data_IF_659583422699
#
_entry.id   IF_659583422699
#
_cell.length_a   1.000
_cell.length_b   1.000
_cell.length_c   1.000
_cell.angle_alpha   90.00
_cell.angle_beta   90.00
_cell.angle_gamma   90.00
#
_symmetry.space_group_name_H-M   'P 1'
#
loop_
_entity.id
_entity.type
_entity.pdbx_description
1 polymer ?
#
# COMPACT_ATOMS: atom_id res chain seq x y z
N UNK A 1 -12.10 -3.92 -18.33
CA UNK A 1 -10.57 -3.87 -17.82
C UNK A 1 -10.52 -5.22 -16.96
N UNK A 2 -9.60 -6.20 -17.36
CA UNK A 2 -9.97 -7.05 -15.89
C UNK A 2 -8.81 -6.50 -14.91
N UNK A 3 -8.62 -7.05 -13.86
CA UNK A 3 -7.84 -7.25 -12.62
C UNK A 3 -6.50 -6.80 -13.13
N UNK A 4 -5.70 -7.91 -13.72
CA UNK A 4 -4.41 -7.67 -14.29
C UNK A 4 -4.21 -6.67 -15.30
N UNK A 5 -4.84 -6.10 -16.20
CA UNK A 5 -5.07 -5.17 -17.09
C UNK A 5 -4.80 -3.78 -15.99
N UNK A 6 -5.42 -3.45 -14.99
CA UNK A 6 -5.37 -2.39 -13.92
C UNK A 6 -4.02 -2.17 -13.78
N UNK A 7 -3.40 -3.21 -13.13
CA UNK A 7 -2.50 -3.21 -12.71
C UNK A 7 -1.61 -2.89 -13.75
N UNK A 8 -1.36 -3.56 -14.84
CA UNK A 8 -0.25 -3.51 -15.68
C UNK A 8 -0.34 -1.97 -16.07
N UNK A 9 -1.76 -1.54 -16.65
CA UNK A 9 -1.67 -0.24 -16.85
C UNK A 9 -1.27 0.75 -15.77
N UNK A 10 -1.37 0.89 -14.24
CA UNK A 10 -0.93 1.50 -13.42
C UNK A 10 0.51 1.41 -13.16
N UNK A 11 1.46 0.15 -13.68
CA UNK A 11 2.25 0.22 -13.57
C UNK A 11 3.07 0.67 -14.90
N UNK A 12 2.59 1.29 -15.84
CA UNK A 12 3.19 1.47 -17.41
C UNK A 12 4.31 2.22 -17.10
N UNK A 13 4.43 2.77 -16.37
CA UNK A 13 5.45 4.58 -16.55
C UNK A 13 6.62 3.44 -15.47
N UNK A 14 6.34 2.99 -14.42
CA UNK A 14 7.75 1.80 -13.95
C UNK A 14 7.87 1.16 -14.58
N UNK A 15 6.97 0.57 -15.05
CA UNK A 15 7.87 -0.97 -16.06
C UNK A 15 8.74 -0.38 -17.26
N UNK A 16 7.89 0.84 -18.02
CA UNK A 16 8.53 1.08 -19.05
C UNK A 16 10.07 1.93 -18.75
N UNK A 17 10.43 2.30 -17.56
CA UNK A 17 11.86 2.94 -16.89
C UNK A 17 12.47 1.79 -16.69
N UNK A 18 11.80 1.06 -15.86
CA UNK A 18 12.68 -0.28 -15.09
C UNK A 18 13.06 -1.61 -16.67
N UNK A 19 12.00 -2.34 -16.62
CA UNK A 19 12.42 -3.22 -17.89
C UNK A 19 12.88 -2.94 -18.90
N UNK A 20 12.71 -1.79 -19.78
CA UNK A 20 13.08 -1.38 -20.82
C UNK A 20 15.04 -1.32 -20.53
N UNK A 21 15.39 -0.61 -19.68
CA UNK A 21 16.89 -0.85 -19.02
C UNK A 21 17.23 -1.56 -18.73
N UNK A 22 16.96 -2.81 -17.87
CA UNK A 22 17.64 -3.73 -17.56
C UNK A 22 17.41 -4.92 -18.80
N UNK A 23 16.19 -4.91 -19.73
CA UNK A 23 16.68 -5.67 -20.71
C UNK A 23 17.75 -5.01 -22.32
N UNK A 24 17.75 -3.76 -21.85
CA UNK A 24 18.64 -3.14 -23.00
C UNK A 24 20.19 -3.50 -22.20
N UNK A 25 20.38 -3.54 -20.93
CA UNK A 25 21.54 -4.15 -20.58
C UNK A 25 22.00 -5.67 -20.16
N UNK A 26 20.74 -5.93 -20.31
CA UNK A 26 20.86 -7.46 -19.96
C UNK A 26 21.23 -8.04 -21.98
N UNK A 27 20.65 -7.70 -22.62
CA UNK A 27 21.43 -7.92 -24.29
C UNK A 27 22.81 -7.25 -24.79
N UNK A 28 23.32 -6.20 -23.91
CA UNK A 28 24.64 -5.72 -24.01
C UNK A 28 25.85 -7.17 -23.47
N UNK A 29 25.36 -7.75 -22.25
CA UNK A 29 25.94 -9.02 -21.68
C UNK A 29 25.70 -10.11 -23.12
N UNK A 30 27.68 -11.10 -22.80
CA UNK A 30 27.14 -12.10 -23.35
C UNK A 30 27.18 -13.28 -22.58
N UNK A 31 27.90 -13.04 -20.98
CA UNK A 31 27.74 -14.17 -20.13
C UNK A 31 27.32 -13.30 -18.85
N UNK A 32 27.12 -14.20 -17.58
CA UNK A 32 26.70 -13.62 -16.14
C UNK A 32 28.29 -13.57 -16.02
N UNK A 33 28.18 -12.75 -14.92
CA UNK A 33 29.31 -11.85 -14.63
C UNK A 33 28.93 -10.74 -13.65
N UNK A 34 30.21 -10.80 -12.55
CA UNK A 34 29.91 -9.64 -11.43
C UNK A 34 29.53 -8.45 -12.14
N UNK A 35 30.01 -7.86 -13.35
CA UNK A 35 29.97 -6.36 -13.83
C UNK A 35 28.20 -6.56 -14.16
N UNK A 36 27.47 -7.43 -14.72
CA UNK A 36 26.16 -7.81 -14.64
C UNK A 36 25.46 -7.59 -13.38
N UNK A 37 26.07 -8.14 -12.25
CA UNK A 37 25.12 -7.87 -11.53
C UNK A 37 25.52 -6.10 -10.79
N UNK A 38 26.35 -5.92 -10.73
CA UNK A 38 26.65 -4.70 -10.57
C UNK A 38 25.81 -3.50 -11.36
N UNK A 39 25.47 -3.49 -12.39
CA UNK A 39 24.36 -3.02 -13.55
C UNK A 39 23.37 -2.64 -13.17
N UNK A 40 23.32 -3.97 -12.94
CA UNK A 40 21.36 -5.07 -12.95
C UNK A 40 21.36 -3.66 -11.08
N UNK A 41 22.02 -3.84 -9.98
CA UNK A 41 22.21 -3.07 -9.28
C UNK A 41 21.44 -1.74 -8.82
N UNK A 42 22.63 -0.95 -9.71
CA UNK A 42 22.47 0.12 -10.34
C UNK A 42 20.73 0.93 -10.65
N UNK A 43 21.05 0.24 -11.61
CA UNK A 43 19.52 0.11 -12.36
C UNK A 43 17.88 -0.11 -11.04
N UNK A 44 18.06 -0.98 -10.60
CA UNK A 44 17.00 -1.10 -9.59
C UNK A 44 17.11 -0.12 -8.57
N UNK A 45 18.19 0.72 -7.52
CA UNK A 45 18.28 1.83 -6.91
C UNK A 45 17.71 2.52 -7.77
N UNK A 46 18.50 3.05 -8.31
CA UNK A 46 18.00 4.18 -9.64
C UNK A 46 15.73 4.45 -9.97
N UNK A 47 15.52 2.74 -9.63
CA UNK A 47 14.00 3.00 -9.81
C UNK A 47 13.58 2.63 -8.45
N UNK A 48 14.01 3.44 -7.32
CA UNK A 48 13.19 3.69 -6.15
C UNK A 48 13.03 2.21 -5.48
N UNK A 49 14.13 0.85 -5.84
CA UNK A 49 14.10 0.07 -5.34
C UNK A 49 15.10 0.11 -3.50
N UNK A 50 15.69 0.72 -3.56
CA UNK A 50 16.49 1.19 -2.12
C UNK A 50 17.68 1.09 -2.55
N UNK A 51 18.78 0.84 -1.97
CA UNK A 51 20.22 0.00 -1.58
C UNK A 51 20.29 -1.28 -1.24
N UNK A 52 20.02 -1.37 -0.01
CA UNK A 52 19.61 -2.60 0.81
C UNK A 52 18.99 -3.62 0.07
N UNK A 53 17.42 -3.14 -0.69
CA UNK A 53 17.08 -4.28 -1.26
C UNK A 53 17.21 -4.80 -2.45
N UNK A 54 18.01 -3.84 -3.36
CA UNK A 54 18.56 -3.91 -4.65
C UNK A 54 19.71 -5.08 -4.53
N UNK A 55 20.40 -4.61 -3.46
CA UNK A 55 22.21 -5.20 -2.96
C UNK A 55 21.08 -7.50 -2.47
N UNK A 56 20.36 -7.05 -1.83
CA UNK A 56 19.61 -8.59 -1.39
C UNK A 56 18.71 -9.19 -3.01
N UNK A 57 18.39 -8.24 -3.72
CA UNK A 57 17.83 -8.92 -5.16
C UNK A 57 18.86 -9.65 -5.45
N UNK A 58 20.28 -8.38 -5.48
CA UNK A 58 21.03 -9.43 -6.60
C UNK A 58 21.83 -10.72 -5.60
N UNK A 59 22.41 -10.46 -4.91
CA UNK A 59 22.34 -11.49 -4.08
C UNK A 59 21.82 -13.13 -4.31
N UNK A 60 20.62 -12.70 -4.01
CA UNK A 60 19.51 -13.95 -4.26
C UNK A 60 19.65 -14.68 -6.14
N UNK A 61 19.69 -13.50 -6.73
CA UNK A 61 20.20 -13.67 -8.05
C UNK A 61 21.20 -14.46 -8.23
N UNK A 62 22.13 -14.00 -7.85
CA UNK A 62 23.91 -14.42 -8.02
C UNK A 62 23.56 -16.43 -7.32
N UNK A 63 22.63 -16.37 -6.04
CA UNK A 63 22.97 -17.72 -5.63
C UNK A 63 22.16 -18.65 -6.41
N UNK A 64 21.11 -18.05 -7.17
CA UNK A 64 20.04 -18.78 -7.92
C UNK A 64 20.74 -19.49 -9.54
N UNK A 65 21.44 -18.18 -9.97
CA UNK A 65 21.96 -18.25 -11.04
C UNK A 65 23.21 -19.52 -10.71
N UNK A 66 23.96 -19.31 -10.00
CA UNK A 66 24.95 -20.55 -9.88
C UNK A 66 24.10 -21.86 -9.04
N UNK A 67 23.35 -21.89 -8.40
CA UNK A 67 22.34 -23.30 -8.36
C UNK A 67 21.79 -23.78 -9.02
N UNK A 68 21.44 -22.72 -10.16
CA UNK A 68 20.57 -23.58 -11.18
C UNK A 68 21.50 -23.77 -12.79
N UNK A 69 22.83 -23.09 -12.25
CA UNK A 69 23.93 -23.58 -13.81
C UNK A 69 23.34 -22.49 -15.05
N UNK A 70 22.78 -21.61 -14.22
CA UNK A 70 22.08 -20.32 -15.79
C UNK A 70 23.11 -19.61 -16.38
N UNK A 71 23.51 -20.07 -17.76
CA UNK A 71 24.37 -18.96 -17.89
C UNK A 71 23.92 -18.24 -19.07
N UNK A 72 22.79 -18.09 -19.56
CA UNK A 72 22.24 -16.84 -20.48
C UNK A 72 21.51 -15.81 -20.16
N UNK A 73 22.27 -14.66 -20.08
CA UNK A 73 22.04 -13.12 -19.54
C UNK A 73 20.41 -13.09 -19.91
N UNK A 74 20.11 -13.48 -20.83
CA UNK A 74 18.50 -13.42 -20.84
C UNK A 74 17.65 -13.80 -19.94
N UNK A 75 17.86 -15.12 -19.42
CA UNK A 75 17.43 -15.94 -18.03
C UNK A 75 17.21 -14.41 -16.75
N UNK A 76 18.10 -14.02 -16.62
CA UNK A 76 17.76 -13.33 -15.80
C UNK A 76 16.83 -12.39 -15.48
N UNK A 77 15.92 -11.86 -16.32
CA UNK A 77 14.93 -11.00 -16.33
C UNK A 77 13.62 -12.08 -15.60
N UNK A 78 13.33 -13.41 -15.85
CA UNK A 78 12.66 -14.29 -15.31
C UNK A 78 13.01 -15.05 -13.97
N UNK A 79 14.29 -14.98 -13.51
CA UNK A 79 14.71 -15.33 -12.58
C UNK A 79 14.53 -13.55 -11.14
N UNK A 80 14.77 -12.59 -11.71
CA UNK A 80 14.54 -11.74 -11.07
C UNK A 80 12.97 -11.76 -10.99
N UNK A 81 12.30 -11.76 -11.99
CA UNK A 81 10.54 -11.62 -11.54
C UNK A 81 10.13 -12.76 -10.56
N UNK A 82 10.56 -13.88 -10.23
CA UNK A 82 10.88 -14.55 -9.42
C UNK A 82 10.85 -14.40 -8.08
N UNK A 83 12.54 -14.10 -7.64
CA UNK A 83 12.62 -13.21 -6.80
C UNK A 83 12.05 -12.26 -5.94
N UNK A 84 11.80 -11.61 -6.74
CA UNK A 84 10.39 -9.98 -6.69
C UNK A 84 9.27 -10.45 -6.23
N UNK A 85 8.92 -11.48 -6.74
CA UNK A 85 7.24 -12.23 -6.22
C UNK A 85 7.29 -12.99 -5.09
N UNK A 86 8.72 -13.61 -4.53
CA UNK A 86 8.84 -14.33 -3.07
C UNK A 86 9.10 -13.11 -2.32
N UNK A 87 10.20 -11.71 -2.58
CA UNK A 87 10.00 -10.66 -1.82
C UNK A 87 9.01 -10.38 -1.18
N UNK A 88 7.76 -9.78 -2.07
CA UNK A 88 6.49 -9.40 -1.48
C UNK A 88 5.72 -10.31 -1.28
N UNK A 89 5.78 -11.34 -1.38
CA UNK A 89 4.43 -12.70 -1.17
C UNK A 89 4.51 -12.52 0.87
N UNK A 90 3.25 -12.32 0.73
CA UNK A 90 3.18 -12.58 2.79
C UNK A 90 1.32 -12.42 2.52
N UNK A 91 0.99 -12.28 3.76
CA UNK A 91 -0.57 -12.26 4.14
C UNK A 91 -1.16 -10.58 3.57
N UNK A 92 -0.97 -10.34 2.47
CA UNK A 92 -1.72 -9.35 1.78
C UNK A 92 -3.08 -8.97 2.03
N UNK A 93 -3.84 -9.82 2.75
CA UNK A 93 -5.84 -9.99 2.71
C UNK A 93 -5.94 -8.91 4.28
N UNK A 94 -7.28 -8.54 4.15
CA UNK A 94 -7.73 -7.98 5.24
C UNK A 94 -8.37 -9.30 5.95
N UNK A 95 -7.77 -9.28 6.93
CA UNK A 95 -8.69 -9.55 8.26
C UNK A 95 -9.83 -8.96 9.01
N UNK A 96 -10.78 -9.28 8.47
CA UNK A 96 -12.38 -8.88 8.90
C UNK A 96 -12.77 -10.00 9.35
N UNK A 97 -12.63 -10.76 10.11
CA UNK A 97 -13.21 -11.99 10.92
C UNK A 97 -13.97 -11.84 12.18
N UNK A 98 -14.37 -10.43 12.65
CA UNK A 98 -15.19 -9.86 13.54
C UNK A 98 -16.65 -9.04 12.78
N UNK A 99 -17.51 -8.92 13.61
CA UNK A 99 -18.44 -7.95 13.68
C UNK A 99 -19.03 -7.16 14.67
N UNK A 100 -18.63 -5.53 14.38
CA UNK A 100 -17.64 -5.44 13.51
C UNK A 100 -16.49 -5.80 13.54
N UNK A 101 -15.65 -5.68 12.90
CA UNK A 101 -14.56 -5.35 12.32
C UNK A 101 -13.98 -3.89 12.36
N UNK A 102 -12.47 -3.62 12.92
CA UNK A 102 -12.29 -1.86 12.04
C UNK A 102 -11.13 -2.11 11.57
N UNK A 103 -11.34 -0.85 10.39
CA UNK A 103 -10.26 -0.63 9.91
C UNK A 103 -9.86 0.86 9.88
N UNK A 104 -8.03 1.36 10.64
CA UNK A 104 -8.06 2.97 10.67
C UNK A 104 -7.07 3.19 9.75
N UNK A 105 -7.19 4.45 9.11
CA UNK A 105 -6.76 4.56 8.03
C UNK A 105 -5.73 5.56 8.54
N UNK A 106 -3.96 5.33 8.43
CA UNK A 106 -3.41 6.30 9.22
C UNK A 106 -2.59 6.92 7.66
N UNK A 107 -1.58 7.89 7.91
CA UNK A 107 -0.93 8.27 6.51
C UNK A 107 -0.94 10.01 6.76
N UNK A 108 0.50 11.14 6.20
CA UNK A 108 0.37 12.18 5.72
C UNK A 108 -0.87 12.80 5.07
N UNK A 109 -0.80 14.01 5.32
CA UNK A 109 -1.69 15.09 4.59
C UNK A 109 -1.56 14.12 2.75
N UNK A 110 -2.35 14.98 2.02
CA UNK A 110 -2.43 14.46 0.67
C UNK A 110 -2.06 13.10 0.02
N UNK A 111 -1.61 12.19 1.07
CA UNK A 111 -1.30 10.62 0.12
C UNK A 111 -2.40 10.14 -0.50
N UNK A 112 -4.09 10.15 -0.08
CA UNK A 112 -5.11 9.92 -0.71
C UNK A 112 -5.82 9.11 0.28
N UNK A 113 -6.28 9.15 1.64
CA UNK A 113 -6.41 8.68 2.80
C UNK A 113 -8.04 8.78 2.67
N UNK A 114 -8.77 10.11 2.30
CA UNK A 114 -9.82 10.19 2.22
C UNK A 114 -10.35 9.17 0.97
N UNK A 115 -9.71 9.41 -0.15
CA UNK A 115 -9.74 8.59 -1.51
C UNK A 115 -9.61 6.79 -1.21
N UNK A 116 -9.05 6.58 -0.50
CA UNK A 116 -8.44 5.00 -0.05
C UNK A 116 -9.68 4.61 0.64
N UNK A 117 -10.30 5.43 1.65
CA UNK A 117 -11.26 5.00 2.74
C UNK A 117 -12.52 4.66 1.49
N UNK A 118 -12.97 6.11 1.03
CA UNK A 118 -14.08 5.79 -0.14
C UNK A 118 -13.91 4.73 -0.81
N UNK A 119 -13.31 4.20 -1.88
CA UNK A 119 -12.91 3.25 -2.31
C UNK A 119 -13.03 2.04 -1.72
N UNK A 120 -12.34 1.73 -0.52
CA UNK A 120 -12.34 0.16 0.18
C UNK A 120 -14.02 0.54 0.98
N UNK A 121 -14.41 1.71 0.91
CA UNK A 121 -16.17 1.38 1.21
C UNK A 121 -16.73 0.73 0.41
N UNK A 122 -16.59 1.79 -1.06
CA UNK A 122 -17.22 1.00 -2.15
C UNK A 122 -17.31 -0.50 -2.63
N UNK A 123 -15.72 -1.19 -2.29
CA UNK A 123 -15.72 -2.62 -2.58
C UNK A 123 -16.07 -3.13 -1.81
N UNK A 124 -16.23 -3.03 -0.43
CA UNK A 124 -16.58 -4.03 0.56
C UNK A 124 -18.08 -3.85 1.00
N UNK A 125 -18.56 -3.05 0.41
CA UNK A 125 -20.01 -2.69 -0.16
C UNK A 125 -20.61 -3.55 -0.64
N UNK A 126 -19.71 -3.56 -2.36
CA UNK A 126 -19.93 -4.65 -3.48
C UNK A 126 -19.81 -6.15 -3.03
N UNK A 127 -18.89 -6.25 -2.17
CA UNK A 127 -19.12 -7.68 -1.82
C UNK A 127 -19.89 -8.16 -0.37
N UNK A 128 -20.86 -6.66 -0.38
CA UNK A 128 -21.98 -7.18 0.47
C UNK A 128 -21.75 -7.03 2.11
N UNK A 129 -20.42 -6.35 2.40
CA UNK A 129 -20.47 -5.79 3.85
C UNK A 129 -21.00 -5.13 4.06
N UNK A 130 -21.99 -4.64 5.47
CA UNK A 130 -22.43 -3.21 5.90
C UNK A 130 -21.08 -2.56 6.44
N UNK A 131 -20.85 -1.46 5.41
CA UNK A 131 -19.96 -0.56 6.43
C UNK A 131 -20.69 1.02 6.93
N UNK A 132 -19.69 1.72 8.29
CA UNK A 132 -19.50 2.57 8.66
C UNK A 132 -18.93 3.52 8.38
N UNK A 133 -18.68 4.73 8.10
CA UNK A 133 -17.67 5.77 8.39
C UNK A 133 -17.58 6.49 9.09
N UNK A 134 -16.00 6.77 9.74
CA UNK A 134 -16.04 7.77 11.06
C UNK A 134 -15.26 8.44 10.85
N UNK A 135 -15.35 9.90 10.79
CA UNK A 135 -14.97 11.42 10.09
C UNK A 135 -14.03 11.32 11.10
N UNK A 136 -12.73 11.14 11.82
CA UNK A 136 -11.31 11.71 12.92
C UNK A 136 -10.66 12.12 12.52
N UNK A 137 -10.71 12.64 11.47
CA UNK A 137 -9.88 13.76 10.70
C UNK A 137 -10.53 15.10 11.21
N UNK A 138 -10.86 15.42 12.24
CA UNK A 138 -11.69 16.80 12.91
C UNK A 138 -10.87 17.97 13.00
N UNK A 139 -9.58 17.91 12.28
CA UNK A 139 -9.29 19.59 12.09
C UNK A 139 -9.32 19.95 11.22
N UNK A 140 -9.69 19.39 10.15
CA UNK A 140 -10.15 19.82 8.90
C UNK A 140 -11.32 19.71 8.12
N UNK A 141 -11.99 20.62 8.26
CA UNK A 141 -13.49 20.70 7.86
C UNK A 141 -13.02 20.46 6.13
N UNK A 142 -12.47 20.53 5.43
CA UNK A 142 -12.61 19.92 4.02
C UNK A 142 -12.68 18.31 4.05
N UNK A 143 -11.64 17.88 5.21
CA UNK A 143 -11.24 16.39 4.80
C UNK A 143 -12.57 15.95 5.68
N UNK A 144 -13.59 16.61 6.59
CA UNK A 144 -14.79 15.46 6.45
C UNK A 144 -15.67 16.10 5.40
N UNK A 145 -15.78 16.94 4.98
CA UNK A 145 -16.77 17.07 3.82
C UNK A 145 -16.27 16.19 2.62
N UNK A 146 -15.11 16.10 2.60
CA UNK A 146 -14.72 15.80 1.47
C UNK A 146 -14.94 13.38 1.77
N UNK A 147 -14.73 13.34 3.13
CA UNK A 147 -15.41 11.91 3.40
C UNK A 147 -16.75 11.60 3.43
N UNK A 148 -17.77 12.90 3.61
CA UNK A 148 -19.40 12.75 3.27
C UNK A 148 -19.27 12.37 2.02
N UNK A 149 -18.48 13.15 0.58
CA UNK A 149 -19.19 13.06 -1.09
C UNK A 149 -18.24 11.69 -1.04
N UNK A 150 -17.70 10.58 -0.58
CA UNK A 150 -17.35 9.82 -0.34
C UNK A 150 -18.55 8.56 0.12
N UNK A 151 -18.56 8.95 1.40
CA UNK A 151 -19.72 7.92 1.94
C UNK A 151 -21.14 7.72 1.22
N UNK A 152 -21.49 9.21 0.35
CA UNK A 152 -22.49 9.13 -0.56
C UNK A 152 -22.65 8.34 -1.34
N UNK A 153 -20.97 8.30 -2.36
CA UNK A 153 -20.93 8.04 -3.21
C UNK A 153 -20.83 6.38 -3.29
N UNK A 154 -19.96 5.94 -2.33
CA UNK A 154 -20.46 4.72 -1.71
C UNK A 154 -21.64 4.24 -1.62
N UNK A 155 -22.68 4.65 -0.84
CA UNK A 155 -23.67 4.57 -0.60
C UNK A 155 -23.78 4.35 1.28
N UNK A 156 -22.97 4.41 1.95
CA UNK A 156 -22.63 4.35 3.03
C UNK A 156 -23.11 5.44 3.96
N UNK A 157 -23.14 4.91 5.53
CA UNK A 157 -23.57 6.22 6.73
C UNK A 157 -22.16 6.33 7.23
N UNK A 158 -22.02 7.64 7.68
CA UNK A 158 -20.70 8.18 8.04
C UNK A 158 -21.27 8.82 9.34
N UNK A 159 -20.66 8.87 10.56
CA UNK A 159 -20.28 9.27 11.75
C UNK A 159 -19.38 10.37 11.84
N UNK A 160 -19.78 11.72 12.18
CA UNK A 160 -19.13 13.19 12.14
C UNK A 160 -19.46 13.89 13.28
N UNK A 161 -17.92 14.67 13.50
CA UNK A 161 -18.91 16.12 14.56
C UNK A 161 -18.23 16.90 14.07
N UNK A 162 -18.24 18.41 14.77
CA UNK A 162 -18.01 19.29 14.38
C UNK A 162 -16.23 19.59 14.15
N UNK A 163 -16.06 20.42 13.17
CA UNK A 163 -14.25 20.79 13.52
C UNK A 163 -13.73 21.18 14.66
N UNK A 164 -12.96 20.61 14.91
CA UNK A 164 -11.69 20.74 16.55
C UNK A 164 -12.51 19.58 17.38
N UNK A 165 -13.99 19.15 17.22
CA UNK A 165 -13.89 17.60 18.25
C UNK A 165 -12.60 16.91 18.43
N UNK A 166 -12.75 15.96 19.45
CA UNK A 166 -11.98 14.70 19.51
C UNK A 166 -11.75 14.15 18.98
N UNK A 167 -11.22 13.47 18.20
CA UNK A 167 -10.78 12.43 17.04
C UNK A 167 -11.69 10.85 17.82
N UNK A 168 -10.74 10.93 18.91
CA UNK A 168 -11.65 9.36 19.79
C UNK A 168 -13.21 9.53 20.10
N UNK A 169 -13.67 10.44 20.33
CA UNK A 169 -15.01 10.54 20.44
C UNK A 169 -15.78 10.18 19.30
N UNK A 170 -15.48 10.72 17.96
CA UNK A 170 -16.14 10.37 16.56
C UNK A 170 -15.94 8.68 16.43
N UNK A 171 -14.61 8.06 16.51
CA UNK A 171 -14.28 6.87 16.68
C UNK A 171 -15.32 5.87 17.57
N UNK A 172 -15.46 6.40 18.84
CA UNK A 172 -16.21 5.86 19.59
C UNK A 172 -17.49 6.06 19.67
N UNK A 173 -18.41 6.99 18.65
CA UNK A 173 -19.72 7.27 18.19
C UNK A 173 -19.68 5.89 17.17
N UNK A 174 -19.12 6.22 16.13
CA UNK A 174 -18.90 5.55 15.23
C UNK A 174 -19.07 3.79 15.84
N UNK A 175 -18.40 2.96 16.31
CA UNK A 175 -18.56 1.79 17.12
C UNK A 175 -19.34 1.56 17.45
N UNK A 176 -20.33 2.50 18.55
CA UNK A 176 -21.32 2.67 18.98
C UNK A 176 -22.59 2.47 18.09
N UNK A 177 -22.79 3.02 16.95
CA UNK A 177 -23.35 3.25 15.94
C UNK A 177 -23.43 2.00 15.24
N UNK A 178 -22.14 1.21 15.01
CA UNK A 178 -22.02 -0.37 14.39
C UNK A 178 -22.65 -1.10 15.09
N UNK A 179 -21.98 -1.39 16.35
CA UNK A 179 -23.11 -1.94 17.71
C UNK A 179 -24.36 -2.21 17.10
N UNK A 180 -24.98 -0.76 17.43
CA UNK A 180 -26.60 -0.78 17.39
C UNK A 180 -27.15 -1.12 15.47
N UNK A 181 -26.23 -0.90 14.63
CA UNK A 181 -27.29 -1.46 13.24
C UNK A 181 -26.52 -2.48 12.86
N UNK A 182 -25.97 -3.23 13.86
CA UNK A 182 -24.94 -4.53 13.42
C UNK A 182 -24.22 -4.41 12.14
N UNK A 183 -23.30 -3.52 12.27
CA UNK A 183 -22.39 -3.13 10.87
C UNK A 183 -20.95 -4.44 10.94
N UNK A 184 -20.76 -4.67 9.86
CA UNK A 184 -19.78 -5.48 9.60
C UNK A 184 -18.50 -5.08 9.83
N UNK A 185 -18.69 -3.69 9.07
CA UNK A 185 -16.84 -2.97 9.03
C UNK A 185 -17.03 -1.36 9.43
N UNK A 186 -16.10 -0.80 10.19
CA UNK A 186 -15.80 0.35 10.74
C UNK A 186 -14.57 0.96 9.99
N UNK A 187 -14.85 1.95 9.23
CA UNK A 187 -13.77 2.25 8.62
C UNK A 187 -13.41 3.70 9.22
N UNK A 188 -12.32 4.47 10.14
CA UNK A 188 -12.26 5.49 10.78
C UNK A 188 -10.64 6.28 9.60
N UNK A 189 -10.90 7.27 9.42
CA UNK A 189 -10.18 8.49 8.73
C UNK A 189 -9.51 8.92 10.11
N UNK A 190 -8.25 9.74 9.73
CA UNK A 190 -7.42 10.21 11.10
C UNK A 190 -6.95 11.28 10.19
N UNK A 191 -6.58 11.91 11.22
CA UNK A 191 -5.52 13.26 11.35
C UNK A 191 -4.32 12.84 10.72
N UNK A 192 -3.40 13.61 9.62
CA UNK A 192 -2.64 13.37 9.03
C UNK A 192 -1.21 14.70 9.26
N UNK A 193 -0.85 15.06 10.67
CA UNK A 193 -0.02 15.78 10.68
C UNK A 193 1.44 15.56 11.75
N UNK A 194 1.92 14.98 10.46
CA UNK A 194 3.85 14.46 10.94
C UNK A 194 4.32 15.53 11.38
N UNK A 195 4.33 16.31 10.88
CA UNK A 195 5.19 17.63 11.60
C UNK A 195 5.19 17.85 13.17
N UNK A 196 3.81 17.29 13.52
CA UNK A 196 3.48 17.16 15.40
C UNK A 196 3.44 15.96 15.59
N UNK A 197 4.67 14.97 15.23
CA UNK A 197 4.86 13.99 15.27
C UNK A 197 4.14 13.13 16.72
N UNK A 198 4.53 14.08 17.65
CA UNK A 198 4.39 13.51 19.18
C UNK A 198 2.59 13.34 19.48
N UNK A 199 2.19 14.88 18.81
CA UNK A 199 0.10 14.84 19.32
C UNK A 199 0.19 13.80 18.68
N UNK A 200 0.45 13.47 17.04
CA UNK A 200 -0.26 12.36 16.12
C UNK A 200 -0.52 10.98 16.41
N UNK A 201 0.59 10.61 17.35
CA UNK A 201 1.14 9.39 17.91
C UNK A 201 0.34 9.18 19.22
N UNK A 202 0.20 10.45 20.18
CA UNK A 202 -0.66 10.37 21.18
C UNK A 202 -1.93 10.55 20.86
N UNK A 203 -2.99 10.84 20.00
CA UNK A 203 -4.09 10.69 19.59
C UNK A 203 -4.10 9.06 18.98
N UNK A 204 -3.36 8.90 17.92
CA UNK A 204 -3.42 7.45 17.92
C UNK A 204 -3.61 6.47 18.21
N UNK A 205 -2.79 6.46 19.56
CA UNK A 205 -2.82 6.11 20.71
C UNK A 205 -3.99 5.95 21.44
N UNK A 206 -4.67 7.19 21.90
CA UNK A 206 -6.25 7.19 22.10
C UNK A 206 -6.91 6.59 21.18
N UNK A 207 -6.84 7.11 20.05
CA UNK A 207 -7.60 6.13 19.13
C UNK A 207 -7.90 4.56 18.93
N UNK A 208 -6.97 3.85 19.49
CA UNK A 208 -6.27 2.30 19.81
C UNK A 208 -7.34 2.07 20.90
N UNK A 209 -6.78 2.70 21.94
CA UNK A 209 -6.95 2.42 23.39
C UNK A 209 -8.61 2.46 23.32
N UNK A 210 -9.31 3.17 22.47
CA UNK A 210 -10.93 3.41 22.37
C UNK A 210 -11.42 2.23 21.88
N UNK A 211 -11.07 1.86 20.67
CA UNK A 211 -11.15 0.73 19.47
C UNK A 211 -11.13 -0.96 20.72
N UNK A 212 -9.85 -0.51 21.24
CA UNK A 212 -9.57 -1.87 22.37
C UNK A 212 -10.96 -2.07 23.21
N UNK A 213 -11.09 -0.95 24.03
CA UNK A 213 -12.12 -0.87 25.27
C UNK A 213 -13.63 -0.80 24.71
N UNK A 214 -13.77 -0.47 23.26
CA UNK A 214 -15.17 -0.40 22.81
C UNK A 214 -15.56 -2.18 22.23
N UNK A 215 -14.53 -2.58 21.47
CA UNK A 215 -14.64 -3.57 20.85
C UNK A 215 -13.91 -4.69 20.82
N UNK A 216 -13.32 -5.18 22.69
CA UNK A 216 -12.69 -6.16 22.89
C UNK A 216 -12.30 -7.22 21.82
N UNK A 217 -11.12 -7.74 20.97
CA UNK A 217 -11.08 -9.01 20.38
C UNK A 217 -11.47 -8.76 18.97
N UNK A 218 -11.61 -7.39 18.48
CA UNK A 218 -12.15 -7.33 17.26
C UNK A 218 -10.80 -7.48 16.49
N UNK A 219 -11.42 -8.03 15.01
CA UNK A 219 -10.24 -7.75 13.86
C UNK A 219 -10.03 -6.07 13.79
N UNK A 220 -8.55 -6.06 13.69
CA UNK A 220 -8.22 -4.72 13.42
C UNK A 220 -7.22 -4.25 12.71
N UNK A 221 -7.38 -3.82 11.74
CA UNK A 221 -6.91 -3.53 10.73
C UNK A 221 -6.01 -1.91 10.44
N UNK A 222 -4.95 -1.92 10.61
CA UNK A 222 -3.71 -0.77 11.10
C UNK A 222 -3.44 -0.22 9.85
N UNK A 223 -4.02 0.28 8.89
CA UNK A 223 -3.72 0.68 7.15
C UNK A 223 -2.91 1.94 7.27
N UNK A 224 -1.58 1.85 6.71
CA UNK A 224 -0.60 2.79 6.69
C UNK A 224 -0.61 3.57 4.71
N UNK A 225 -1.51 4.78 4.50
CA UNK A 225 -1.54 4.69 3.09
C UNK A 225 -0.18 6.08 2.62
N UNK A 226 0.43 5.52 1.98
CA UNK A 226 1.89 6.01 1.81
C UNK A 226 1.30 6.90 -0.38
N UNK A 227 2.17 7.53 -0.29
CA UNK A 227 2.41 8.39 -1.94
C UNK A 227 3.77 7.37 -3.16
N UNK A 228 3.04 6.58 -3.49
CA UNK A 228 4.34 6.28 -4.43
C UNK A 228 5.31 7.05 -4.99
N UNK A 229 5.09 8.06 -5.21
CA UNK A 229 5.74 9.46 -6.19
C UNK A 229 6.43 10.09 -5.31
N UNK A 230 6.62 9.88 -4.11
CA UNK A 230 7.58 10.48 -3.24
C UNK A 230 8.88 9.34 -2.99
N UNK A 231 8.97 8.22 -3.32
CA UNK A 231 9.99 7.15 -3.93
C UNK A 231 10.27 6.59 -2.39
N UNK A 232 11.41 6.81 -1.64
CA UNK A 232 12.41 6.62 -0.68
C UNK A 232 11.80 7.33 0.71
N UNK A 233 11.16 8.78 0.26
CA UNK A 233 10.31 9.19 1.32
C UNK A 233 9.26 8.48 1.91
N UNK A 234 8.38 7.91 1.24
CA UNK A 234 7.36 7.16 1.69
C UNK A 234 7.90 6.30 2.51
N UNK A 235 9.31 5.41 2.28
CA UNK A 235 9.77 4.44 3.19
C UNK A 235 10.03 5.09 4.74
N UNK A 236 10.59 5.95 4.49
CA UNK A 236 10.92 6.79 5.99
C UNK A 236 9.72 7.15 6.91
N UNK A 237 8.35 7.44 6.32
CA UNK A 237 7.30 8.13 6.43
C UNK A 237 7.34 6.97 7.27
N UNK A 238 7.04 5.79 6.56
CA UNK A 238 6.52 4.30 6.91
C UNK A 238 7.10 3.80 8.32
N UNK A 239 8.71 3.95 8.44
CA UNK A 239 9.42 3.82 9.61
C UNK A 239 8.53 4.72 10.75
N UNK A 240 8.73 6.11 10.53
CA UNK A 240 8.20 6.52 11.87
C UNK A 240 6.98 6.34 12.04
N UNK A 241 5.94 6.07 11.35
CA UNK A 241 4.55 5.52 11.59
C UNK A 241 4.44 3.71 12.58
N UNK A 242 5.56 3.09 12.08
CA UNK A 242 5.49 1.72 12.46
C UNK A 242 6.02 1.44 13.87
N UNK A 243 7.03 2.68 14.45
CA UNK A 243 7.45 2.56 15.82
C UNK A 243 5.94 2.74 16.54
N UNK A 244 4.97 3.38 16.44
CA UNK A 244 3.73 4.41 16.84
C UNK A 244 2.15 3.73 16.92
N UNK A 245 1.84 2.84 15.61
CA UNK A 245 0.92 2.43 15.13
C UNK A 245 -0.02 1.44 15.40
N UNK A 246 1.16 0.20 15.43
CA UNK A 246 0.83 -0.99 15.61
C UNK A 246 0.09 -1.76 14.04
N UNK A 247 0.82 -1.09 13.10
CA UNK A 247 0.57 -1.35 11.56
C UNK A 247 0.07 -2.74 11.26
N UNK A 248 -0.83 -3.27 10.44
CA UNK A 248 -0.91 -4.20 9.99
C UNK A 248 -0.90 -4.40 8.52
N UNK A 249 -0.60 -3.30 7.42
CA UNK A 249 -0.59 -3.54 6.38
C UNK A 249 -0.02 -1.78 5.35
N UNK A 250 -0.27 -2.36 4.55
CA UNK A 250 0.35 -0.66 3.64
C UNK A 250 -0.90 -0.38 2.60
N UNK A 251 -1.19 0.98 2.10
CA UNK A 251 -1.90 0.87 0.64
C UNK A 251 -1.04 1.86 0.10
N UNK A 252 -0.62 1.31 -1.10
CA UNK A 252 0.31 2.37 -1.57
C UNK A 252 -0.45 2.98 -2.91
N UNK A 253 -0.50 4.20 -3.08
CA UNK A 253 -1.22 5.16 -3.65
C UNK A 253 -0.19 5.56 -4.90
N UNK A 254 -1.23 6.34 -5.98
CA UNK A 254 -0.49 6.93 -7.21
C UNK A 254 0.47 6.35 -7.94
N UNK A 255 -0.06 4.71 -7.91
CA UNK A 255 1.73 4.01 -8.64
C UNK A 255 0.98 4.57 -10.44
N UNK A 256 -0.01 4.77 -10.58
CA UNK A 256 0.18 5.18 -12.35
C UNK A 256 0.85 6.72 -12.62
N UNK A 257 0.77 7.14 -11.60
CA UNK A 257 1.53 8.71 -11.81
C UNK A 257 3.34 8.32 -12.04
N UNK A 258 3.80 7.68 -11.38
CA UNK A 258 5.48 7.69 -11.07
C UNK A 258 6.12 6.39 -11.96
N UNK A 259 7.20 6.60 -12.07
CA UNK A 259 8.38 5.42 -12.75
C UNK A 259 9.13 4.87 -11.11
N UNK A 260 8.81 5.53 -10.02
CA UNK A 260 9.16 5.35 -8.74
C UNK A 260 8.29 3.84 -8.01
N UNK A 261 7.63 3.11 -8.58
CA UNK A 261 7.05 1.87 -7.99
C UNK A 261 7.97 1.02 -7.54
N UNK A 262 9.27 0.34 -7.87
CA UNK A 262 10.49 -0.27 -7.14
C UNK A 262 10.48 0.18 -5.82
N UNK A 263 9.49 1.23 -5.39
CA UNK A 263 9.13 1.87 -3.35
C UNK A 263 8.06 0.79 -3.14
N UNK A 264 7.50 -0.17 -3.22
CA UNK A 264 6.75 -1.08 -2.96
C UNK A 264 7.54 -2.39 -2.32
N UNK A 265 8.68 -2.72 -3.07
CA UNK A 265 9.99 -3.47 -2.97
C UNK A 265 10.61 -2.91 -1.41
N UNK A 266 10.94 -1.47 -1.49
CA UNK A 266 11.91 -1.18 -0.16
C UNK A 266 10.95 -1.29 0.70
N UNK A 267 9.29 -0.96 1.18
CA UNK A 267 8.32 -1.02 1.85
C UNK A 267 8.71 -2.20 2.31
N UNK A 268 8.38 -3.07 1.75
CA UNK A 268 8.01 -4.59 1.89
C UNK A 268 9.30 -4.83 3.07
N UNK A 269 10.63 -5.03 2.28
CA UNK A 269 11.91 -5.44 2.84
C UNK A 269 11.81 -4.47 3.91
N UNK A 270 11.92 -3.15 4.22
CA UNK A 270 12.12 -2.73 5.02
C UNK A 270 11.30 -2.24 6.51
N UNK A 271 10.03 -2.70 6.40
CA UNK A 271 9.46 -2.79 7.06
C UNK A 271 8.48 -3.97 7.92
N UNK A 272 8.71 -4.94 7.06
CA UNK A 272 8.36 -6.50 7.00
C UNK A 272 6.88 -6.59 7.34
N UNK A 273 6.47 -5.39 6.77
CA UNK A 273 4.58 -4.99 6.24
C UNK A 273 4.10 -5.59 5.14
N UNK A 274 3.35 -6.03 5.07
CA UNK A 274 2.19 -6.33 3.85
C UNK A 274 1.89 -5.27 3.46
N UNK A 275 1.76 -5.24 2.15
CA UNK A 275 1.32 -4.40 0.94
C UNK A 275 -0.27 -5.38 1.01
N UNK A 276 -1.37 -4.36 1.57
CA UNK A 276 -2.55 -5.32 1.26
C UNK A 276 -3.21 -4.50 -0.13
N UNK A 277 -2.94 -3.12 -0.57
CA UNK A 277 -3.64 -2.76 -1.85
C UNK A 277 -2.55 -1.71 -2.32
N UNK A 278 -2.80 -1.48 -3.50
CA UNK A 278 -2.41 -0.79 -4.43
C UNK A 278 -3.06 0.17 -5.15
N UNK A 279 -3.14 1.51 -4.81
CA UNK A 279 -4.06 2.30 -5.95
C UNK A 279 -3.10 2.46 -7.29
N UNK A 280 -3.65 2.01 -8.69
CA UNK A 280 -3.20 2.34 -10.01
C UNK A 280 -4.25 3.63 -11.00
N UNK A 281 -5.02 4.70 -10.31
CA UNK A 281 -5.93 5.47 -10.43
C UNK A 281 -6.71 6.16 -9.85
N UNK A 282 -7.63 6.72 -10.76
CA UNK A 282 -8.39 7.87 -9.98
C UNK A 282 -10.25 7.26 -9.86
N UNK A 283 -9.99 6.07 -10.63
CA UNK A 283 -11.44 5.53 -10.34
C UNK A 283 -11.76 4.62 -9.11
N UNK A 284 -13.41 4.64 -8.65
CA UNK A 284 -13.78 4.00 -7.54
C UNK A 284 -13.14 2.36 -7.95
N UNK A 285 -12.82 1.94 -8.67
CA UNK A 285 -12.54 0.52 -8.85
C UNK A 285 -11.10 0.67 -9.25
N UNK A 286 -10.17 1.85 -9.33
CA UNK A 286 -8.83 1.48 -9.13
C UNK A 286 -7.99 1.19 -7.94
N UNK A 287 -8.48 1.27 -7.11
CA UNK A 287 -7.76 0.50 -5.78
C UNK A 287 -8.01 -1.33 -5.80
N UNK A 288 -6.65 -1.63 -5.74
CA UNK A 288 -6.45 -3.18 -6.30
C UNK A 288 -6.11 -4.12 -4.86
N UNK A 289 -6.35 -5.26 -4.63
CA UNK A 289 -5.91 -5.90 -3.90
C UNK A 289 -4.49 -6.30 -4.37
N UNK A 290 -3.25 -6.29 -3.54
CA UNK A 290 -2.15 -6.44 -3.76
C UNK A 290 -2.19 -8.26 -3.79
N UNK A 291 -1.54 -8.10 -5.25
CA UNK A 291 -1.13 -9.51 -5.11
C UNK A 291 0.13 -9.57 -5.61
N UNK A 292 1.33 -10.46 -5.54
CA UNK A 292 2.75 -10.34 -5.68
C UNK A 292 3.00 -10.97 -7.11
N UNK A 293 2.50 -11.98 -7.51
CA UNK A 293 2.26 -12.70 -8.83
C UNK A 293 2.32 -11.71 -9.70
N UNK A 294 1.22 -10.94 -10.37
CA UNK A 294 0.34 -10.19 -10.48
C UNK A 294 1.19 -8.82 -10.77
N UNK A 295 1.56 -8.31 -9.49
CA UNK A 295 2.51 -7.16 -9.39
C UNK A 295 3.76 -7.56 -9.69
N UNK A 296 4.86 -8.53 -10.00
CA UNK A 296 6.08 -8.58 -10.22
C UNK A 296 5.98 -8.96 -11.88
N UNK A 297 4.88 -10.12 -12.52
CA UNK A 297 4.71 -9.62 -13.49
C UNK A 297 4.24 -8.60 -14.39
N UNK A 298 3.34 -7.25 -13.76
CA UNK A 298 3.43 -6.53 -14.47
C UNK A 298 4.30 -5.18 -14.50
N UNK A 299 5.18 -5.72 -13.70
CA UNK A 299 5.97 -4.96 -13.83
C UNK A 299 7.53 -5.34 -14.48
N UNK A 300 8.00 -6.51 -14.53
CA UNK A 300 8.91 -7.02 -15.24
C UNK A 300 8.24 -8.01 -16.46
N UNK A 301 7.13 -7.67 -17.12
CA UNK A 301 6.96 -8.56 -18.37
C UNK A 301 7.10 -7.71 -19.72
N UNK A 302 8.03 -8.37 -20.44
CA UNK A 302 8.36 -7.99 -21.70
C UNK A 302 7.53 -8.09 -22.86
N UNK A 303 7.66 -6.34 -23.35
CA UNK A 303 6.69 -6.11 -24.12
C UNK A 303 7.16 -7.19 -25.16
N UNK A 304 5.80 -7.80 -25.75
CA UNK A 304 6.35 -8.65 -27.31
C UNK A 304 6.84 -7.76 -28.62
N UNK A 305 7.91 -8.08 -29.07
CA UNK A 305 8.56 -7.70 -29.96
C UNK A 305 7.58 -7.16 -30.95
N UNK A 306 7.34 -5.88 -31.37
CA UNK A 306 6.44 -5.38 -32.37
C UNK A 306 6.98 -5.74 -34.08
#
# INVERSE_FOLDING_TARGET
MGFFDKIKAGLKKTRDSITGQINSMLHAFTKIDEELFEELEELLVMADVGMNTATEICDTLRARVKERGITDPNEIMTLLQEVVTEMVSGDNELHLNTQPSVILVIGVNGVGKTTTIGKLASRLKKEGKSVILGAADTFRAAAIEQLEVWAERADVPIIKHAEGADPAAVVYDTISAAKARHADVVICDTAGRLHNKKNLMDELSKISRIIDKGLPDCSKEVLLVLDATTGQNAVNQAREFKEAAGLTGIVLTKLDGTAKGGVVLAIHQDLGLPVKFIGVGEQVDDLQPFDAENFARALFERRPEA
#
